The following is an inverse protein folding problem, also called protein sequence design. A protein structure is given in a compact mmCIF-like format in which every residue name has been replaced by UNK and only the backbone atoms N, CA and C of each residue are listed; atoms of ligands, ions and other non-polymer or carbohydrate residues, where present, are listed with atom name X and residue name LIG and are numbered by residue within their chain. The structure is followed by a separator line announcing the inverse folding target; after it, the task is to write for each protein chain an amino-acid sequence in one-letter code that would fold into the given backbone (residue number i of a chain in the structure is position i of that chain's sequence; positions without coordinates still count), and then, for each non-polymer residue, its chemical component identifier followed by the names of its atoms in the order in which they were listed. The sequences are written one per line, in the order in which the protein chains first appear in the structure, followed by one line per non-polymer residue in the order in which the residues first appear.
data_IF_536183797361
#
_entry.id   IF_536183797361
#
_cell.length_a   1.000
_cell.length_b   1.000
_cell.length_c   1.000
_cell.angle_alpha   90.00
_cell.angle_beta   90.00
_cell.angle_gamma   90.00
#
_symmetry.space_group_name_H-M   'P 1'
#
loop_
_entity.id
_entity.type
_entity.pdbx_description
1 polymer ?
#
# COMPACT_ATOMS: atom_id res chain seq x y z
N UNK A 1 -4.38 8.04 6.80
CA UNK A 1 -2.89 8.62 6.68
C UNK A 1 -1.89 7.69 7.92
N UNK A 2 -0.86 7.30 7.82
CA UNK A 2 -0.14 7.09 8.87
C UNK A 2 1.58 7.76 8.41
N UNK A 3 1.90 8.13 9.65
CA UNK A 3 3.46 8.72 9.41
C UNK A 3 4.41 7.76 9.93
N UNK A 4 5.44 7.43 9.60
CA UNK A 4 6.58 6.51 10.25
C UNK A 4 7.58 7.38 9.96
N UNK A 5 8.39 7.58 11.45
CA UNK A 5 9.65 7.98 11.60
C UNK A 5 10.83 7.26 11.17
N UNK A 6 11.97 7.86 10.58
CA UNK A 6 12.79 6.57 10.73
C UNK A 6 13.98 7.41 11.33
N UNK A 7 14.99 6.77 11.85
CA UNK A 7 16.61 7.69 12.48
C UNK A 7 17.44 7.59 11.94
N UNK A 8 17.21 7.58 10.54
CA UNK A 8 18.34 7.76 9.40
C UNK A 8 17.48 7.91 8.13
N UNK A 9 18.48 8.85 7.59
CA UNK A 9 18.38 9.77 6.17
C UNK A 9 18.10 8.25 5.14
N UNK A 10 17.11 8.21 4.56
CA UNK A 10 17.23 7.48 3.14
C UNK A 10 17.49 7.97 2.06
N UNK A 11 17.99 6.93 1.11
CA UNK A 11 17.77 7.34 -0.05
C UNK A 11 16.69 7.02 -1.01
N UNK A 12 16.77 6.58 -2.27
CA UNK A 12 15.22 6.37 -3.28
C UNK A 12 15.12 5.09 -3.33
N UNK A 13 16.36 4.01 -2.81
CA UNK A 13 16.87 2.74 -2.34
C UNK A 13 16.37 2.53 -0.90
N UNK A 14 15.94 3.42 -0.29
CA UNK A 14 15.62 2.99 1.45
C UNK A 14 16.45 2.80 1.76
N UNK A 15 17.61 3.26 1.70
CA UNK A 15 19.42 2.81 2.38
C UNK A 15 19.58 3.48 2.91
N UNK A 16 19.99 3.38 4.66
CA UNK A 16 20.69 4.52 4.60
C UNK A 16 21.96 5.40 4.60
N UNK A 17 21.87 6.83 4.25
CA UNK A 17 22.65 7.86 4.02
C UNK A 17 23.98 8.01 4.88
N UNK A 18 25.17 7.85 4.18
CA UNK A 18 26.68 8.09 5.09
C UNK A 18 26.46 9.48 5.81
N UNK A 19 25.20 10.15 6.57
CA UNK A 19 25.26 11.19 7.54
C UNK A 19 24.09 11.12 8.46
N UNK A 20 24.38 12.03 9.39
CA UNK A 20 23.50 12.50 10.38
C UNK A 20 22.00 12.80 9.68
N UNK A 21 20.33 12.27 10.10
CA UNK A 21 19.73 12.77 9.58
C UNK A 21 18.20 11.45 9.74
N UNK A 22 16.98 11.70 9.23
CA UNK A 22 15.90 11.11 9.95
C UNK A 22 15.17 11.55 8.41
N UNK A 23 14.52 10.25 8.34
CA UNK A 23 13.20 10.52 7.38
C UNK A 23 11.60 10.71 7.82
N UNK A 24 10.68 11.15 7.54
CA UNK A 24 9.45 11.18 8.17
C UNK A 24 8.71 10.67 6.59
N UNK A 25 8.24 9.64 6.92
CA UNK A 25 7.13 9.04 5.27
C UNK A 25 5.82 9.39 5.48
N UNK A 26 5.09 9.70 4.70
CA UNK A 26 3.64 10.15 4.49
C UNK A 26 3.14 9.17 4.03
N UNK A 27 2.02 8.03 4.79
CA UNK A 27 1.77 6.75 3.51
C UNK A 27 0.46 6.92 3.50
N UNK A 28 -0.37 6.63 2.27
CA UNK A 28 -2.00 6.98 2.10
C UNK A 28 -2.32 5.37 2.23
N UNK A 29 -2.56 4.90 3.50
CA UNK A 29 -3.39 3.94 3.86
C UNK A 29 -4.56 3.49 3.58
N UNK A 30 -5.45 3.89 2.38
CA UNK A 30 -6.72 3.71 1.94
C UNK A 30 -6.53 4.63 0.40
N UNK A 31 -6.12 3.77 -0.01
CA UNK A 31 -6.03 4.20 -1.39
C UNK A 31 -7.58 3.93 -2.49
N UNK A 32 -8.02 5.18 -3.01
CA UNK A 32 -9.09 4.99 -4.01
C UNK A 32 -8.99 4.24 -5.24
N UNK A 33 -7.53 4.50 -5.95
CA UNK A 33 -6.71 3.96 -6.88
C UNK A 33 -7.10 2.41 -7.10
N UNK A 34 -7.33 1.69 -8.50
CA UNK A 34 -7.50 0.32 -8.56
C UNK A 34 -6.52 0.15 -9.53
N UNK A 35 -5.48 -0.53 -9.47
CA UNK A 35 -5.01 -1.34 -10.96
C UNK A 35 -5.27 -2.85 -10.81
N UNK A 36 -4.21 -3.56 -11.36
CA UNK A 36 -4.30 -4.62 -12.43
C UNK A 36 -3.30 -5.82 -12.05
N UNK A 37 -3.41 -6.92 -11.81
CA UNK A 37 -2.09 -8.20 -12.45
C UNK A 37 -2.91 -8.61 -13.60
N UNK A 38 -2.12 -8.85 -14.92
CA UNK A 38 -2.83 -9.59 -15.80
C UNK A 38 -1.72 -10.62 -16.12
N UNK A 39 -1.25 -11.39 -16.85
CA UNK A 39 -1.20 -12.75 -17.51
C UNK A 39 -0.67 -12.00 -19.09
N UNK A 40 0.74 -12.21 -18.93
CA UNK A 40 1.21 -11.26 -20.81
C UNK A 40 1.45 -12.43 -21.11
N UNK A 41 1.88 -13.75 -21.42
CA UNK A 41 2.51 -14.68 -21.47
C UNK A 41 1.87 -16.48 -21.47
N UNK A 42 2.01 -17.56 -22.20
CA UNK A 42 1.79 -18.69 -21.68
C UNK A 42 2.36 -19.84 -20.92
N UNK A 43 3.51 -19.12 -20.63
CA UNK A 43 4.55 -19.74 -19.73
C UNK A 43 4.67 -19.31 -18.25
N UNK A 44 4.67 -20.21 -17.38
CA UNK A 44 5.26 -19.72 -15.81
C UNK A 44 6.03 -19.12 -15.91
N UNK A 45 6.88 -18.96 -16.32
CA UNK A 45 8.23 -17.68 -15.85
C UNK A 45 8.02 -16.10 -16.53
N UNK A 46 6.73 -16.18 -17.29
CA UNK A 46 6.68 -14.79 -18.13
C UNK A 46 6.38 -14.07 -17.12
N UNK A 47 6.55 -12.65 -17.04
CA UNK A 47 6.53 -11.92 -15.62
C UNK A 47 5.03 -11.42 -15.75
N UNK A 48 4.05 -11.12 -14.96
CA UNK A 48 3.05 -10.80 -14.72
C UNK A 48 3.07 -8.88 -14.75
N UNK A 49 2.17 -8.64 -15.78
CA UNK A 49 2.16 -6.66 -16.19
C UNK A 49 1.56 -6.95 -14.64
N UNK A 50 1.88 -6.04 -13.70
CA UNK A 50 1.63 -5.43 -12.84
C UNK A 50 1.28 -3.76 -13.06
N UNK A 51 -0.22 -3.30 -12.37
CA UNK A 51 -0.61 -1.88 -12.59
C UNK A 51 -0.97 -1.21 -11.06
N UNK A 52 -0.57 -0.35 -10.81
CA UNK A 52 -1.02 0.13 -8.94
C UNK A 52 -2.12 1.14 -9.61
N UNK A 53 -1.55 2.51 -10.56
CA UNK A 53 -2.57 3.33 -10.80
C UNK A 53 -2.33 4.23 -9.61
N UNK A 54 -0.90 4.16 -9.15
CA UNK A 54 -0.96 5.59 -7.92
C UNK A 54 -1.03 6.81 -8.36
N UNK A 55 -2.10 7.40 -7.40
CA UNK A 55 -2.64 8.69 -7.19
C UNK A 55 -3.34 9.28 -8.42
N UNK A 56 -3.87 7.92 -9.45
CA UNK A 56 -5.17 8.45 -10.19
C UNK A 56 -6.45 8.81 -9.81
N UNK A 57 -6.91 8.87 -8.38
CA UNK A 57 -7.69 9.35 -8.11
C UNK A 57 -7.40 10.66 -7.41
N UNK A 58 -8.53 11.30 -7.31
CA UNK A 58 -8.19 13.24 -6.79
C UNK A 58 -8.07 12.55 -5.39
N UNK A 59 -8.79 12.26 -4.53
CA UNK A 59 -8.70 11.57 -3.50
C UNK A 59 -7.08 11.01 -2.88
N UNK A 60 -6.70 10.76 -3.45
CA UNK A 60 -5.36 10.03 -3.44
C UNK A 60 -4.53 10.74 -3.57
N UNK A 61 -4.36 11.96 -4.29
CA UNK A 61 -3.49 13.08 -4.55
C UNK A 61 -3.36 14.01 -3.45
N UNK A 62 -4.87 14.19 -3.66
CA UNK A 62 -5.12 15.61 -1.95
C UNK A 62 -4.65 14.57 -0.54
N UNK A 63 -4.18 13.31 -0.46
CA UNK A 63 -3.74 12.40 0.82
C UNK A 63 -2.58 12.62 0.50
N UNK A 64 -2.20 12.29 -0.46
CA UNK A 64 -0.67 12.76 -0.91
C UNK A 64 0.35 13.67 -0.12
N UNK A 65 -0.73 15.09 -0.82
CA UNK A 65 -0.21 16.31 -0.65
C UNK A 65 -0.21 16.87 0.98
N UNK A 66 -1.57 16.19 1.67
CA UNK A 66 -2.01 16.38 3.14
C UNK A 66 -1.07 15.55 3.46
N UNK A 67 -0.48 14.86 3.30
CA UNK A 67 1.02 13.68 4.25
C UNK A 67 1.91 14.69 4.01
N UNK A 68 2.25 14.99 2.81
CA UNK A 68 3.73 15.69 3.00
C UNK A 68 4.03 17.01 3.49
N UNK A 69 2.74 17.78 3.49
CA UNK A 69 2.79 19.34 4.24
C UNK A 69 2.52 18.87 5.62
N UNK A 70 2.07 17.59 6.12
CA UNK A 70 1.75 17.21 7.67
C UNK A 70 3.51 16.60 8.21
N UNK A 71 4.09 16.37 7.20
CA UNK A 71 5.37 15.75 7.72
C UNK A 71 5.97 16.81 7.40
N UNK A 72 5.95 17.85 7.06
CA UNK A 72 6.90 19.54 7.37
C UNK A 72 6.96 19.71 8.31
N UNK A 73 5.10 20.14 8.56
CA UNK A 73 4.97 20.70 10.13
C UNK A 73 5.27 19.40 11.22
N UNK A 74 5.62 18.58 11.17
CA UNK A 74 6.18 17.70 12.01
C UNK A 74 7.68 18.49 12.20
N UNK A 75 8.22 18.33 11.11
CA UNK A 75 9.78 18.77 11.46
C UNK A 75 9.93 20.19 11.68
N UNK A 76 9.19 21.04 11.33
CA UNK A 76 8.96 22.49 11.94
C UNK A 76 8.27 22.50 13.33
N UNK A 77 7.84 21.69 14.26
CA UNK A 77 7.46 22.15 15.18
C UNK A 77 8.73 21.51 16.44
N UNK A 78 8.78 22.60 17.35
CA UNK A 78 10.09 22.18 18.63
C UNK A 78 9.50 20.64 19.06
N UNK A 79 10.58 19.66 19.94
CA UNK A 79 11.48 19.98 19.86
C UNK A 79 12.50 19.91 18.18
N UNK A 80 11.35 19.29 17.29
CA UNK A 80 12.20 18.68 16.02
C UNK A 80 12.78 19.73 15.15
N UNK A 81 12.30 21.00 15.33
CA UNK A 81 13.07 22.37 14.92
C UNK A 81 14.38 22.18 15.04
N UNK A 82 14.70 22.01 16.41
CA UNK A 82 15.97 22.66 17.30
C UNK A 82 16.99 21.30 16.23
N UNK A 83 16.69 19.98 15.52
CA UNK A 83 17.62 19.10 15.37
C UNK A 83 17.21 19.10 13.63
N UNK A 84 16.40 19.89 13.07
CA UNK A 84 16.96 19.69 11.63
C UNK A 84 17.70 21.30 11.24
N UNK A 85 18.46 20.78 10.44
CA UNK A 85 19.40 21.61 9.70
C UNK A 85 18.60 22.07 8.32
N UNK A 86 18.44 21.40 7.45
CA UNK A 86 17.04 21.42 6.02
C UNK A 86 16.99 20.08 5.79
N UNK A 87 15.93 20.64 5.29
CA UNK A 87 15.14 19.34 4.01
C UNK A 87 15.79 18.77 3.16
N UNK A 88 15.70 17.81 3.03
CA UNK A 88 16.60 17.16 1.97
C UNK A 88 15.38 16.53 0.21
N UNK A 89 14.69 16.40 1.07
CA UNK A 89 13.76 15.76 0.00
C UNK A 89 12.18 15.82 0.20
N UNK A 90 11.23 16.76 -0.37
CA UNK A 90 11.79 17.32 -1.41
C UNK A 90 12.76 18.66 -1.90
N UNK A 91 12.81 18.98 -0.86
CA UNK A 91 13.69 20.30 -0.82
C UNK A 91 13.07 21.41 -0.33
N UNK A 92 13.50 22.33 -0.39
CA UNK A 92 13.01 23.81 0.66
C UNK A 92 12.06 24.70 -0.93
N UNK A 93 12.96 23.95 -2.42
CA UNK A 93 12.25 25.09 -3.33
C UNK A 93 10.56 24.41 -3.95
N UNK A 94 10.27 23.27 -3.37
CA UNK A 94 8.83 22.51 -3.38
C UNK A 94 8.04 22.92 -2.40
N UNK A 95 7.52 24.20 -3.58
CA UNK A 95 6.16 24.85 -2.40
C UNK A 95 4.57 24.63 -2.91
N UNK A 96 4.91 24.77 -3.93
CA UNK A 96 3.53 24.49 -4.46
C UNK A 96 2.87 23.43 -4.72
N UNK A 97 1.48 23.01 -4.52
CA UNK A 97 0.86 21.45 -4.50
C UNK A 97 1.54 20.74 -5.74
N UNK A 98 1.40 21.32 -6.59
CA UNK A 98 1.80 20.91 -8.35
C UNK A 98 3.57 20.62 -8.46
N UNK A 99 4.29 21.55 -7.40
CA UNK A 99 5.55 20.39 -7.30
C UNK A 99 5.93 19.19 -6.53
N UNK A 100 5.33 19.33 -5.42
CA UNK A 100 4.82 18.32 -4.37
C UNK A 100 4.52 17.46 -4.79
N UNK A 101 3.22 17.31 -5.94
CA UNK A 101 2.82 16.15 -6.10
C UNK A 101 3.48 15.57 -7.28
N UNK A 102 4.28 16.75 -7.99
CA UNK A 102 5.16 15.39 -9.18
C UNK A 102 6.42 15.19 -8.30
N UNK A 103 7.03 15.46 -7.52
CA UNK A 103 7.71 15.11 -6.17
C UNK A 103 7.12 13.21 -5.83
N UNK A 104 5.94 13.06 -5.54
CA UNK A 104 4.98 12.31 -4.98
C UNK A 104 5.44 11.23 -6.28
N UNK A 105 4.99 11.69 -7.42
CA UNK A 105 5.23 10.96 -8.45
C UNK A 105 5.93 10.10 -8.94
N UNK A 106 7.59 10.94 -8.57
CA UNK A 106 9.04 10.65 -9.25
C UNK A 106 9.47 9.65 -7.91
N UNK A 107 9.06 10.19 -6.95
CA UNK A 107 10.01 9.50 -5.67
C UNK A 107 8.89 8.71 -4.63
N UNK A 108 7.51 8.44 -5.30
CA UNK A 108 6.73 7.48 -4.07
C UNK A 108 7.27 6.37 -4.66
N UNK A 109 6.85 4.98 -3.51
CA UNK A 109 6.69 4.34 -3.66
C UNK A 109 6.33 3.45 -3.08
N UNK A 110 5.80 1.73 -3.38
CA UNK A 110 4.89 0.98 -2.35
C UNK A 110 6.22 0.28 -1.78
N UNK A 111 5.01 0.15 -0.53
CA UNK A 111 5.42 -0.14 0.70
C UNK A 111 4.88 -1.65 0.90
N UNK A 112 4.54 -2.59 -0.17
CA UNK A 112 4.43 -4.15 -0.78
C UNK A 112 3.26 -4.42 0.08
N UNK A 113 2.47 -3.71 0.13
CA UNK A 113 1.27 -3.93 0.69
C UNK A 113 0.07 -4.35 -0.32
N UNK A 114 -0.13 -4.58 -1.29
CA UNK A 114 -1.09 -4.94 -2.75
C UNK A 114 -1.91 -5.98 -1.98
N UNK A 115 -3.04 -5.83 -2.65
CA UNK A 115 -4.51 -6.35 -2.23
C UNK A 115 -5.47 -6.62 -3.01
N UNK A 116 -6.32 -7.11 -3.09
CA UNK A 116 -7.36 -7.46 -3.71
C UNK A 116 -7.80 -7.75 -4.94
N UNK A 117 -6.61 -8.72 -5.66
CA UNK A 117 -6.84 -8.86 -6.85
C UNK A 117 -7.39 -10.36 -6.87
N UNK A 118 -8.19 -10.99 -5.91
CA UNK A 118 -9.13 -12.31 -5.41
C UNK A 118 -10.29 -11.54 -4.77
N UNK A 119 -10.59 -10.26 -4.98
CA UNK A 119 -11.19 -10.03 -3.97
C UNK A 119 -12.54 -10.95 -3.40
N UNK A 120 -12.92 -10.81 -2.32
CA UNK A 120 -13.97 -11.40 -1.68
C UNK A 120 -15.50 -10.84 -1.34
N UNK A 121 -16.85 -11.47 -2.59
CA UNK A 121 -17.89 -10.65 -2.13
C UNK A 121 -18.77 -11.60 -2.37
N UNK A 122 -20.27 -11.18 -2.45
CA UNK A 122 -21.32 -12.19 -3.14
C UNK A 122 -21.58 -12.09 -4.44
N UNK A 123 -20.82 -10.87 -5.22
CA UNK A 123 -21.30 -11.45 -6.51
C UNK A 123 -20.44 -11.61 -7.19
N UNK A 124 -20.60 -12.60 -8.03
CA UNK A 124 -19.58 -13.37 -8.99
C UNK A 124 -19.31 -12.61 -10.31
N UNK A 125 -19.66 -11.48 -10.27
CA UNK A 125 -19.20 -10.34 -11.71
C UNK A 125 -18.17 -9.76 -11.36
N UNK A 126 -18.62 -9.51 -10.03
CA UNK A 126 -17.13 -8.50 -9.35
C UNK A 126 -16.55 -9.03 -8.71
N UNK A 127 -16.55 -9.99 -7.67
CA UNK A 127 -15.94 -10.87 -6.62
C UNK A 127 -15.21 -12.31 -7.05
N UNK A 128 -14.07 -12.58 -7.25
CA UNK A 128 -12.99 -13.98 -7.05
C UNK A 128 -13.77 -15.39 -6.34
N UNK A 129 -13.88 -14.61 -5.19
CA UNK A 129 -14.03 -15.80 -3.68
C UNK A 129 -15.43 -15.17 -3.48
N UNK A 130 -16.26 -16.57 -2.76
CA UNK A 130 -17.29 -15.75 -1.34
C UNK A 130 -16.74 -15.76 -0.40
N UNK A 131 -18.00 -14.75 0.18
CA UNK A 131 -17.49 -14.92 2.23
C UNK A 131 -17.00 -15.91 2.89
N UNK A 132 -16.87 -17.49 2.21
CA UNK A 132 -16.44 -18.37 2.67
C UNK A 132 -14.68 -18.97 2.26
N UNK A 133 -14.36 -18.12 1.16
CA UNK A 133 -13.30 -17.78 0.53
C UNK A 133 -13.35 -19.19 -0.78
N UNK A 134 -14.31 -19.51 -1.43
CA UNK A 134 -14.61 -20.27 -2.53
C UNK A 134 -14.32 -19.38 -3.56
N UNK A 135 -13.50 -20.03 -4.41
CA UNK A 135 -14.09 -19.68 -5.56
C UNK A 135 -15.06 -19.78 -6.38
N UNK A 136 -15.87 -18.47 -6.87
CA UNK A 136 -17.40 -18.25 -7.90
C UNK A 136 -17.49 -19.38 -8.91
N UNK A 137 -18.25 -20.24 -9.32
CA UNK A 137 -18.30 -20.94 -10.04
C UNK A 137 -17.28 -22.04 -10.30
N UNK A 138 -16.68 -22.53 -8.99
CA UNK A 138 -15.19 -23.88 -9.30
C UNK A 138 -15.57 -24.15 -8.05
N UNK A 139 -15.40 -26.19 -7.87
CA UNK A 139 -15.36 -26.87 -6.79
C UNK A 139 -14.59 -26.77 -6.44
N UNK A 140 -14.45 -27.19 -4.70
CA UNK A 140 -13.00 -27.44 -4.43
C UNK A 140 -11.84 -27.00 -4.47
N UNK A 141 -12.04 -25.39 -4.69
CA UNK A 141 -10.78 -24.46 -4.95
C UNK A 141 -11.22 -23.21 -4.21
N UNK A 142 -10.34 -22.92 -3.13
CA UNK A 142 -10.08 -21.35 -2.53
C UNK A 142 -9.00 -20.45 -2.62
N UNK A 143 -9.39 -19.65 -2.16
CA UNK A 143 -7.96 -18.33 -1.82
C UNK A 143 -7.82 -17.99 -0.80
N UNK A 144 -6.40 -18.05 -0.37
CA UNK A 144 -6.97 -17.81 1.58
C UNK A 144 -5.50 -17.00 1.54
N UNK A 145 -5.64 -16.13 1.26
CA UNK A 145 -4.66 -14.58 1.44
C UNK A 145 -4.64 -13.65 1.39
N UNK A 146 -3.88 -12.42 1.44
CA UNK A 146 -4.22 -11.34 1.33
C UNK A 146 -4.69 -10.59 0.19
N UNK A 147 -4.88 -11.60 -0.49
CA UNK A 147 -5.66 -10.64 -2.32
C UNK A 147 -7.05 -11.13 -2.96
N UNK A 148 -7.51 -11.28 -1.44
CA UNK A 148 -8.90 -11.62 -0.99
C UNK A 148 -9.47 -10.46 -0.54
N UNK A 149 -8.86 -9.53 -0.11
CA UNK A 149 -9.38 -8.13 0.69
C UNK A 149 -10.19 -7.14 -0.43
N UNK A 150 -11.12 -6.83 -0.15
CA UNK A 150 -12.19 -5.72 -0.60
C UNK A 150 -11.37 -4.45 -1.44
N UNK A 151 -10.56 -4.01 0.09
CA UNK A 151 -10.07 -3.05 0.27
C UNK A 151 -8.84 -3.25 0.98
N UNK A 152 -7.98 -2.08 1.17
CA UNK A 152 -6.50 -2.64 1.92
C UNK A 152 -6.78 -1.93 3.59
N UNK A 153 -6.35 -2.78 4.46
CA UNK A 153 -6.65 -2.82 5.97
C UNK A 153 -6.16 -1.19 6.09
N UNK A 154 -6.51 -0.42 7.16
CA UNK A 154 -5.74 1.22 7.57
C UNK A 154 -4.35 0.76 7.83
N UNK A 155 -3.47 0.15 7.36
CA UNK A 155 -2.07 -0.16 8.28
C UNK A 155 -1.70 -1.67 7.78
N UNK A 156 -0.63 -2.17 8.05
CA UNK A 156 0.45 -3.25 7.20
C UNK A 156 -0.47 -4.62 7.43
N UNK A 157 -0.15 -5.22 6.21
CA UNK A 157 -1.34 -6.16 5.73
C UNK A 157 -1.06 -7.54 6.39
N UNK A 158 0.44 -7.41 7.06
CA UNK A 158 0.86 -8.65 7.66
C UNK A 158 -0.24 -9.69 9.02
N UNK A 159 -0.76 -8.50 10.03
CA UNK A 159 -1.40 -9.33 10.81
C UNK A 159 -2.96 -9.63 9.75
N UNK A 160 -3.68 -9.20 9.09
CA UNK A 160 -4.53 -9.55 8.20
C UNK A 160 -4.60 -10.42 7.47
N UNK A 161 -3.24 -10.79 6.94
CA UNK A 161 -3.03 -11.45 6.56
C UNK A 161 -2.53 -12.99 7.03
N UNK A 162 -2.41 -13.20 8.00
CA UNK A 162 -2.43 -14.26 9.06
C UNK A 162 -3.85 -14.28 9.95
N UNK A 163 -4.71 -13.49 10.16
CA UNK A 163 -6.26 -13.76 10.63
C UNK A 163 -6.98 -14.59 9.79
N UNK A 164 -6.34 -13.84 7.90
CA UNK A 164 -7.43 -14.86 6.92
C UNK A 164 -6.87 -16.42 6.77
N UNK A 165 -5.35 -16.17 7.25
CA UNK A 165 -4.74 -17.93 7.02
C UNK A 165 -5.69 -18.34 8.40
N UNK A 166 -5.76 -17.98 9.11
CA UNK A 166 -6.26 -18.99 10.38
C UNK A 166 -8.03 -19.22 10.35
N UNK A 167 -8.33 -17.92 9.75
CA UNK A 167 -10.23 -18.35 9.18
C UNK A 167 -10.53 -19.15 8.43
N UNK A 168 -9.44 -19.06 7.06
CA UNK A 168 -9.44 -19.81 5.80
C UNK A 168 -8.87 -21.67 6.35
N UNK A 169 -8.22 -21.71 7.20
CA UNK A 169 -7.95 -22.69 8.03
C UNK A 169 -9.52 -23.82 8.73
N UNK A 170 -9.83 -22.78 9.63
CA UNK A 170 -11.34 -23.26 10.31
C UNK A 170 -12.62 -23.04 9.35
N UNK A 171 -12.74 -22.54 7.99
CA UNK A 171 -13.63 -22.56 7.34
C UNK A 171 -13.42 -24.10 6.73
N UNK A 172 -12.03 -24.70 6.39
CA UNK A 172 -12.41 -25.62 5.58
C UNK A 172 -12.41 -26.89 6.54
N UNK A 173 -11.92 -26.93 7.87
CA UNK A 173 -12.03 -27.70 8.40
C UNK A 173 -13.64 -27.93 8.99
N UNK A 174 -14.65 -26.86 9.16
CA UNK A 174 -15.65 -26.85 9.04
C UNK A 174 -16.25 -27.77 7.44
N UNK A 175 -15.77 -27.07 6.53
CA UNK A 175 -16.38 -27.90 5.62
C UNK A 175 -16.21 -29.36 5.31
N UNK A 176 -15.32 -30.21 5.95
CA UNK A 176 -14.57 -31.27 5.95
C UNK A 176 -15.12 -32.63 6.80
N UNK A 177 -16.54 -31.67 7.67
CA UNK A 177 -16.59 -32.71 8.49
C UNK A 177 -18.58 -32.29 8.30
N UNK A 178 -18.73 -31.31 7.20
CA UNK A 178 -20.19 -31.45 7.07
C UNK A 178 -20.44 -32.51 5.88
#
# INVERSE_FOLDING_TARGET
MMITFMAWCTGEDLKPRPFSGFTILAEHIRPDARGHVRITGPRPKDPPAIRFNFLETEADRQAALAGLKHARRISQTDPFAECVASELTPGPEAETDDELLEHCRANGLSLLHGVGTCRMGTDPTDCVVDPRLRVHGLKGLRVVDASIMPRIVSGNTNAAAIMIGEKGADMILEDARA
#
